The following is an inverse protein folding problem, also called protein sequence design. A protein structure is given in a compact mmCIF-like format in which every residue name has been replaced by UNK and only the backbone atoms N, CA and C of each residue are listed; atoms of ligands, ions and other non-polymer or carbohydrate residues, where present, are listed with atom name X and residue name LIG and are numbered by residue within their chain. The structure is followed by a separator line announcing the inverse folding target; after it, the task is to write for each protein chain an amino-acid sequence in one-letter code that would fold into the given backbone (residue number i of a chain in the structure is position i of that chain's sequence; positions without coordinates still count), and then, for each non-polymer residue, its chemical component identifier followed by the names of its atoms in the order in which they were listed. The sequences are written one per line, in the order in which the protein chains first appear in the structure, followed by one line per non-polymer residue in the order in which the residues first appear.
data_IF_354276663242
#
_entry.id   IF_354276663242
#
_cell.length_a   1.000
_cell.length_b   1.000
_cell.length_c   1.000
_cell.angle_alpha   90.00
_cell.angle_beta   90.00
_cell.angle_gamma   90.00
#
_symmetry.space_group_name_H-M   'P 1'
#
loop_
_entity.id
_entity.type
_entity.pdbx_description
1 polymer ?
#
# COMPACT_ATOMS: atom_id res chain seq x y z
N UNK A 1 -49.10 21.57 -12.60
CA UNK A 1 -47.87 20.37 -12.99
C UNK A 1 -47.30 20.75 -14.29
N UNK A 2 -46.25 21.90 -13.52
CA UNK A 2 -45.19 22.64 -14.55
C UNK A 2 -43.81 21.65 -15.14
N UNK A 3 -43.57 21.52 -16.55
CA UNK A 3 -42.49 20.79 -16.66
C UNK A 3 -41.11 21.94 -16.83
N UNK A 4 -40.13 21.89 -16.80
CA UNK A 4 -38.75 22.22 -16.78
C UNK A 4 -38.37 23.06 -15.83
N UNK A 5 -36.90 22.60 -15.44
CA UNK A 5 -35.94 23.09 -16.30
C UNK A 5 -34.70 22.23 -15.62
N UNK A 6 -33.82 22.05 -17.06
CA UNK A 6 -32.49 21.05 -16.56
C UNK A 6 -31.47 21.35 -15.64
N UNK A 7 -30.97 20.25 -14.88
CA UNK A 7 -29.31 20.58 -14.66
C UNK A 7 -28.34 19.70 -16.18
N UNK A 8 -27.91 20.48 -16.54
CA UNK A 8 -26.53 20.47 -17.61
C UNK A 8 -25.51 20.08 -16.44
N UNK A 9 -24.53 19.02 -17.44
CA UNK A 9 -23.29 18.93 -16.90
C UNK A 9 -23.00 17.37 -16.24
N UNK A 10 -21.95 16.90 -16.96
CA UNK A 10 -22.00 15.49 -16.10
C UNK A 10 -22.51 14.50 -15.97
N UNK A 11 -23.27 13.35 -16.31
CA UNK A 11 -23.67 11.98 -15.63
C UNK A 11 -22.63 11.77 -14.84
N UNK A 12 -22.74 12.00 -13.43
CA UNK A 12 -21.95 11.00 -12.37
C UNK A 12 -21.89 10.14 -12.22
N UNK A 13 -20.46 9.63 -12.77
CA UNK A 13 -20.12 8.10 -12.68
C UNK A 13 -20.42 7.46 -11.73
N UNK A 14 -21.44 6.28 -11.62
CA UNK A 14 -21.79 5.13 -10.44
C UNK A 14 -21.30 4.40 -10.73
N UNK A 15 -20.37 3.42 -9.97
CA UNK A 15 -20.33 1.84 -9.76
C UNK A 15 -21.33 1.22 -10.01
N UNK A 16 -21.10 -0.12 -10.94
CA UNK A 16 -22.15 -0.85 -11.07
C UNK A 16 -22.11 -1.68 -9.69
N UNK A 17 -22.65 -2.92 -9.30
CA UNK A 17 -22.87 -3.86 -8.31
C UNK A 17 -21.47 -4.43 -8.54
N UNK A 18 -20.87 -4.41 -9.37
CA UNK A 18 -20.15 -5.64 -10.15
C UNK A 18 -18.81 -4.99 -9.95
N UNK A 19 -18.21 -3.88 -10.03
CA UNK A 19 -17.21 -2.92 -10.00
C UNK A 19 -16.97 -2.37 -8.45
N UNK A 20 -18.03 -2.28 -7.37
CA UNK A 20 -18.11 -2.28 -6.29
C UNK A 20 -17.26 -3.54 -5.66
N UNK A 21 -18.16 -4.74 -5.91
CA UNK A 21 -17.50 -5.91 -5.23
C UNK A 21 -16.02 -6.32 -5.73
N UNK A 22 -15.23 -5.92 -7.15
CA UNK A 22 -14.44 -5.85 -7.31
C UNK A 22 -13.09 -4.97 -6.65
N UNK A 23 -13.85 -4.00 -6.48
CA UNK A 23 -12.76 -3.06 -5.50
C UNK A 23 -12.47 -3.39 -4.45
N UNK A 24 -13.23 -3.96 -3.63
CA UNK A 24 -13.71 -4.63 -2.03
C UNK A 24 -12.16 -5.83 -2.13
N UNK A 25 -12.09 -6.81 -3.58
CA UNK A 25 -11.21 -7.76 -3.42
C UNK A 25 -10.18 -7.18 -3.59
N UNK A 26 -9.70 -5.09 -3.75
CA UNK A 26 -8.44 -5.03 -3.79
C UNK A 26 -7.21 -5.01 -2.63
N UNK A 27 -6.46 -5.81 -2.74
CA UNK A 27 -5.26 -6.04 -1.54
C UNK A 27 -5.02 -4.59 -0.74
N UNK A 28 -4.77 -4.63 0.48
CA UNK A 28 -4.91 -3.23 1.08
C UNK A 28 -3.16 -2.86 0.63
N UNK A 29 -2.23 -3.90 0.45
CA UNK A 29 -1.18 -2.79 -0.35
C UNK A 29 -0.80 -2.77 -1.30
N UNK A 30 -1.96 -3.02 -2.08
CA UNK A 30 -2.09 -2.00 -3.30
C UNK A 30 -2.66 -0.96 -3.32
N UNK A 31 -3.76 -0.68 -2.76
CA UNK A 31 -4.39 0.51 -1.98
C UNK A 31 -3.62 1.47 -1.52
N UNK A 32 -2.67 0.75 -0.76
CA UNK A 32 -1.47 1.81 -0.15
C UNK A 32 -0.51 2.11 -1.05
N UNK A 33 -0.23 1.20 -1.86
CA UNK A 33 1.29 1.58 -2.61
C UNK A 33 0.54 2.47 -3.60
N UNK A 34 -0.73 2.57 -4.41
CA UNK A 34 -1.16 3.65 -5.59
C UNK A 34 -1.60 4.84 -4.49
N UNK A 35 -1.51 4.94 -3.67
CA UNK A 35 -1.69 6.64 -2.60
C UNK A 35 -0.33 6.99 -2.50
N UNK A 36 0.98 6.56 -2.66
CA UNK A 36 2.07 7.03 -2.66
C UNK A 36 2.11 7.46 -4.28
N UNK A 37 2.26 9.07 -4.43
CA UNK A 37 2.23 9.69 -5.41
C UNK A 37 3.76 9.71 -6.06
N UNK A 38 4.58 9.82 -5.07
CA UNK A 38 5.83 9.84 -5.37
C UNK A 38 6.81 8.67 -6.41
N UNK A 39 7.45 8.34 -7.49
CA UNK A 39 7.44 7.08 -7.51
C UNK A 39 8.73 6.25 -7.37
N UNK A 40 9.61 7.48 -7.06
CA UNK A 40 10.58 6.78 -6.08
C UNK A 40 10.49 6.38 -4.95
N UNK A 41 9.57 7.24 -3.85
CA UNK A 41 8.74 6.88 -2.32
C UNK A 41 8.48 5.44 -2.65
N UNK A 42 7.26 5.36 -3.89
CA UNK A 42 7.07 4.23 -4.09
C UNK A 42 7.69 2.83 -3.90
N UNK A 43 8.46 3.07 -5.02
CA UNK A 43 9.74 2.18 -5.37
C UNK A 43 10.61 1.68 -3.91
N UNK A 44 11.15 2.94 -3.61
CA UNK A 44 11.60 2.28 -2.14
C UNK A 44 10.79 2.01 -0.86
N UNK A 45 9.82 1.70 -0.58
CA UNK A 45 8.79 0.99 0.19
C UNK A 45 8.97 -0.65 -0.40
N UNK A 46 8.44 -0.41 -1.66
CA UNK A 46 8.25 -1.68 -2.55
C UNK A 46 9.34 -2.59 -1.99
N UNK A 47 10.78 -1.98 -1.91
CA UNK A 47 11.86 -2.82 -1.95
C UNK A 47 12.10 -2.65 -0.13
N UNK A 48 11.99 -1.96 0.18
CA UNK A 48 12.03 -2.11 1.97
C UNK A 48 11.13 -3.79 2.50
N UNK A 49 9.65 -3.72 1.93
CA UNK A 49 9.11 -4.57 2.10
C UNK A 49 9.69 -5.95 1.60
N UNK A 50 10.17 -5.59 0.71
CA UNK A 50 10.81 -7.31 -0.18
C UNK A 50 11.78 -7.53 0.96
N UNK A 51 13.02 -6.74 0.99
CA UNK A 51 13.29 -6.68 2.46
C UNK A 51 13.55 -7.39 3.49
N UNK A 52 12.50 -7.05 4.12
CA UNK A 52 11.67 -7.63 5.41
C UNK A 52 11.38 -8.60 5.43
N UNK A 53 10.23 -9.47 4.23
CA UNK A 53 10.06 -10.38 4.12
C UNK A 53 11.06 -11.45 4.01
N UNK A 54 11.68 -10.94 2.99
CA UNK A 54 13.16 -12.21 2.80
C UNK A 54 14.01 -12.12 4.36
N UNK A 55 14.33 -10.98 5.08
CA UNK A 55 14.57 -11.08 5.88
C UNK A 55 13.78 -12.13 7.40
N UNK A 56 12.96 -11.89 7.28
CA UNK A 56 12.02 -12.64 8.30
C UNK A 56 11.42 -13.95 8.13
N UNK A 57 11.43 -14.25 6.47
CA UNK A 57 11.06 -15.68 6.26
C UNK A 57 9.48 -15.08 5.56
N UNK A 58 9.07 -14.47 5.46
CA UNK A 58 7.49 -14.55 5.58
C UNK A 58 7.15 -14.38 3.53
N UNK A 59 6.00 -15.79 3.83
CA UNK A 59 5.84 -16.09 1.79
C UNK A 59 4.54 -15.60 1.83
N UNK A 60 3.96 -15.07 2.73
CA UNK A 60 2.67 -14.56 2.01
C UNK A 60 1.87 -13.56 3.32
N UNK A 61 0.81 -13.17 2.62
CA UNK A 61 0.03 -11.80 3.23
C UNK A 61 -0.09 -12.19 4.28
N UNK A 62 -0.86 -13.30 5.28
CA UNK A 62 -1.88 -13.72 5.76
C UNK A 62 -0.67 -13.79 7.00
N UNK A 63 0.34 -14.00 6.66
CA UNK A 63 2.13 -14.27 8.18
C UNK A 63 1.86 -12.80 8.36
N UNK A 64 1.66 -11.54 7.86
CA UNK A 64 1.97 -10.27 8.69
C UNK A 64 1.41 -10.32 9.67
N UNK A 65 0.21 -10.89 10.54
CA UNK A 65 -0.50 -10.91 11.67
C UNK A 65 0.37 -11.55 12.64
N UNK A 66 1.27 -12.07 12.42
CA UNK A 66 2.79 -12.27 13.66
C UNK A 66 3.79 -11.40 13.40
N UNK A 67 3.58 -10.73 12.70
CA UNK A 67 4.57 -9.57 13.30
C UNK A 67 4.55 -8.27 14.02
N UNK A 68 5.93 -8.30 14.77
CA UNK A 68 6.12 -7.23 16.00
C UNK A 68 6.97 -6.45 15.82
N UNK A 69 6.70 -5.60 16.72
CA UNK A 69 7.76 -4.43 16.91
C UNK A 69 9.28 -4.93 16.67
N UNK A 70 9.41 -6.15 17.24
CA UNK A 70 10.50 -6.78 17.95
C UNK A 70 11.46 -7.54 16.28
N UNK A 71 10.31 -7.63 15.85
CA UNK A 71 11.06 -8.32 14.06
C UNK A 71 11.81 -6.96 13.05
N UNK A 72 11.06 -5.97 13.40
CA UNK A 72 11.09 -4.37 12.81
C UNK A 72 12.41 -4.06 13.38
N UNK A 73 12.79 -3.81 14.31
CA UNK A 73 13.99 -3.93 14.97
C UNK A 73 15.19 -4.64 15.02
N UNK A 74 14.98 -5.92 14.91
CA UNK A 74 16.02 -6.68 14.33
C UNK A 74 16.00 -6.76 12.72
N UNK A 75 15.15 -6.28 12.22
CA UNK A 75 15.54 -5.61 10.45
C UNK A 75 16.58 -4.53 10.65
N UNK A 76 15.93 -3.62 11.28
CA UNK A 76 16.63 -2.22 11.42
C UNK A 76 18.45 -2.49 12.30
N UNK A 77 18.23 -3.47 12.59
CA UNK A 77 19.96 -3.59 13.14
C UNK A 77 20.80 -4.14 11.76
N UNK A 78 20.04 -5.24 11.32
CA UNK A 78 20.41 -5.52 9.83
C UNK A 78 20.83 -4.70 9.15
N UNK A 79 20.19 -3.76 8.89
CA UNK A 79 20.25 -2.20 7.88
C UNK A 79 21.89 -1.91 8.36
N UNK A 80 21.58 -1.11 9.73
CA UNK A 80 22.90 -0.66 10.55
C UNK A 80 24.37 -1.33 10.28
N UNK A 81 24.02 -3.20 9.97
CA UNK A 81 25.49 -3.99 10.24
C UNK A 81 25.52 -3.66 8.27
N UNK A 82 24.66 -3.51 7.50
CA UNK A 82 24.72 -3.43 6.41
C UNK A 82 25.38 -1.27 5.05
N UNK A 83 25.56 -1.29 6.82
CA UNK A 83 26.17 -0.38 6.79
C UNK A 83 25.13 1.15 5.86
N UNK A 84 24.17 1.09 5.88
CA UNK A 84 22.93 1.72 4.78
C UNK A 84 22.48 3.12 5.10
N UNK A 85 22.19 4.34 4.85
CA UNK A 85 22.30 5.37 4.76
C UNK A 85 21.18 5.52 6.28
N UNK A 86 20.93 6.44 7.32
CA UNK A 86 20.52 6.96 8.20
C UNK A 86 18.61 7.39 7.89
N UNK A 87 18.88 7.51 6.21
CA UNK A 87 17.30 7.52 5.63
C UNK A 87 16.89 6.98 5.05
N UNK A 88 17.41 5.38 4.94
CA UNK A 88 17.43 3.95 4.45
C UNK A 88 16.62 3.50 5.79
N UNK A 89 17.49 3.89 6.93
CA UNK A 89 17.23 2.88 7.79
C UNK A 89 15.86 3.39 8.85
N UNK A 90 15.82 4.94 8.87
CA UNK A 90 14.52 5.42 9.21
C UNK A 90 12.52 5.41 8.72
N UNK A 91 13.21 5.00 7.00
CA UNK A 91 11.88 4.68 6.03
C UNK A 91 11.20 3.90 6.69
#
# INVERSE_FOLDING_TARGET
MSQLVMADGASERRLTALEFQELAAVPAAVEWFANIRNPRTRRAYQADLRDFCSFVGLAGAEEFRAVNRAHVLAWRAQLELRALSGATIRR
#
